data_IF_583810880960
#
_entry.id   IF_583810880960
#
_cell.length_a   1.000
_cell.length_b   1.000
_cell.length_c   1.000
_cell.angle_alpha   90.00
_cell.angle_beta   90.00
_cell.angle_gamma   90.00
#
_symmetry.space_group_name_H-M   'P 1'
#
loop_
_entity.id
_entity.type
_entity.pdbx_description
1 polymer ?
#
# COMPACT_ATOMS: atom_id res chain seq x y z
N UNK A 1 33.73 10.36 1.35
CA UNK A 1 34.13 10.22 0.04
C UNK A 1 33.53 11.26 -1.44
N UNK A 2 33.06 12.36 -0.74
CA UNK A 2 32.43 13.07 -1.63
C UNK A 2 31.99 12.62 -3.20
N UNK A 3 31.15 10.94 -3.14
CA UNK A 3 30.99 10.77 -4.38
C UNK A 3 29.34 10.93 -4.55
N UNK A 4 28.84 12.13 -3.99
CA UNK A 4 27.22 12.61 -4.34
C UNK A 4 27.15 13.27 -5.46
N UNK A 5 26.25 13.23 -6.27
CA UNK A 5 25.76 14.63 -7.62
C UNK A 5 25.66 15.91 -6.98
N UNK A 6 26.67 16.62 -6.46
CA UNK A 6 25.68 17.85 -5.92
C UNK A 6 24.85 19.03 -6.66
N UNK A 7 25.13 18.67 -8.18
CA UNK A 7 24.46 19.32 -9.12
C UNK A 7 22.93 19.14 -9.22
N UNK A 8 22.79 17.61 -9.10
CA UNK A 8 21.05 17.03 -8.69
C UNK A 8 20.30 17.59 -7.29
N UNK A 9 21.51 17.53 -6.19
CA UNK A 9 21.37 17.70 -5.02
C UNK A 9 20.24 18.98 -5.08
N UNK A 10 21.67 19.94 -5.51
CA UNK A 10 21.03 21.68 -5.82
C UNK A 10 19.84 21.89 -6.59
N UNK A 11 19.63 21.27 -7.55
CA UNK A 11 18.78 21.40 -8.60
C UNK A 11 17.33 20.85 -8.14
N UNK A 12 17.38 19.50 -7.33
CA UNK A 12 15.63 19.02 -7.65
C UNK A 12 15.61 18.29 -5.65
N UNK A 13 16.51 18.51 -5.03
CA UNK A 13 15.84 18.45 -3.80
C UNK A 13 15.99 19.68 -2.37
N UNK A 14 14.77 19.10 -1.32
CA UNK A 14 15.17 19.98 -0.43
C UNK A 14 15.13 19.54 1.05
N UNK A 15 16.06 20.46 1.32
CA UNK A 15 16.38 19.84 2.80
C UNK A 15 17.37 18.31 2.35
N UNK A 16 18.70 18.37 1.66
CA UNK A 16 19.63 17.69 1.65
C UNK A 16 20.69 18.35 2.37
N UNK A 17 20.97 19.18 2.55
CA UNK A 17 22.50 19.65 3.23
C UNK A 17 21.98 21.40 3.26
N UNK A 18 22.72 21.97 3.75
CA UNK A 18 22.29 23.51 4.50
C UNK A 18 22.02 24.75 2.97
N UNK A 19 22.60 24.28 1.56
CA UNK A 19 22.32 25.15 0.42
C UNK A 19 21.06 24.51 -0.30
N UNK A 20 20.44 23.75 0.38
CA UNK A 20 19.28 23.13 0.12
C UNK A 20 17.80 23.25 1.09
N UNK A 21 18.09 24.25 1.94
CA UNK A 21 17.21 24.38 3.09
C UNK A 21 16.27 25.17 2.66
N UNK A 22 14.95 25.36 2.62
CA UNK A 22 13.79 26.28 2.42
C UNK A 22 14.10 27.33 3.67
N UNK A 23 13.91 28.79 3.67
CA UNK A 23 14.20 29.85 4.48
C UNK A 23 12.86 29.82 5.84
N UNK A 24 11.91 28.88 5.39
CA UNK A 24 10.94 28.80 6.49
C UNK A 24 11.21 27.70 7.57
N UNK A 25 12.64 26.47 7.39
CA UNK A 25 12.63 25.43 7.98
C UNK A 25 12.89 26.14 9.73
N UNK A 26 13.72 27.49 9.51
CA UNK A 26 14.00 27.96 10.79
C UNK A 26 13.55 27.85 11.88
N UNK A 27 12.06 28.54 11.27
CA UNK A 27 10.88 29.20 12.03
C UNK A 27 9.73 27.69 12.33
N UNK A 28 10.22 26.11 11.72
CA UNK A 28 9.04 25.61 11.81
C UNK A 28 9.65 24.62 13.16
N UNK A 29 8.07 23.79 13.68
CA UNK A 29 8.22 23.69 15.19
C UNK A 29 9.09 21.74 14.73
N UNK A 30 9.65 21.30 13.52
CA UNK A 30 10.13 20.05 13.41
C UNK A 30 11.13 20.48 12.28
N UNK A 31 11.49 21.53 11.89
CA UNK A 31 12.41 21.77 10.08
C UNK A 31 13.69 22.49 10.38
N UNK A 32 14.22 22.22 11.20
CA UNK A 32 15.50 22.84 11.59
C UNK A 32 16.84 22.29 11.05
N UNK A 33 16.61 20.75 10.61
CA UNK A 33 17.81 20.39 10.72
C UNK A 33 17.30 19.80 9.24
N UNK A 34 18.97 19.50 8.66
CA UNK A 34 19.09 18.74 7.42
C UNK A 34 19.73 17.51 7.69
N UNK A 35 19.78 17.08 6.67
CA UNK A 35 20.15 15.41 6.27
C UNK A 35 21.66 14.85 6.14
N UNK A 36 22.54 16.42 5.35
CA UNK A 36 23.98 16.04 5.42
C UNK A 36 24.18 15.99 7.09
N UNK A 37 23.98 17.31 7.58
CA UNK A 37 24.04 17.99 8.71
C UNK A 37 23.74 16.24 10.10
N UNK A 38 22.59 16.07 9.85
CA UNK A 38 22.44 14.68 10.29
C UNK A 38 23.21 13.83 10.27
N UNK A 39 23.59 12.95 9.10
CA UNK A 39 24.61 11.54 9.11
C UNK A 39 25.79 12.45 9.55
N UNK A 40 26.57 13.63 9.11
CA UNK A 40 27.74 13.88 9.86
C UNK A 40 27.56 14.20 11.59
N UNK A 41 26.77 13.94 12.41
CA UNK A 41 26.69 14.11 14.22
C UNK A 41 26.25 15.62 14.00
N UNK A 42 26.10 16.21 13.65
CA UNK A 42 26.18 17.41 14.17
C UNK A 42 24.75 17.65 15.16
N UNK A 43 24.28 17.12 15.19
CA UNK A 43 22.62 17.63 15.67
C UNK A 43 22.82 16.78 17.33
N UNK A 44 22.98 15.66 17.11
CA UNK A 44 23.63 14.62 18.27
C UNK A 44 25.26 14.06 18.72
N UNK A 45 26.01 14.22 18.04
CA UNK A 45 27.37 14.13 18.52
C UNK A 45 27.74 13.12 17.43
N UNK A 46 26.85 12.30 16.93
CA UNK A 46 27.20 10.34 16.64
C UNK A 46 26.86 10.75 15.06
N UNK A 47 28.73 10.91 14.34
CA UNK A 47 28.78 10.41 12.90
C UNK A 47 28.00 9.33 12.10
N UNK A 48 27.22 9.13 11.65
CA UNK A 48 26.37 7.86 11.39
C UNK A 48 27.60 6.65 9.59
N UNK A 49 28.52 6.99 10.86
CA UNK A 49 29.65 5.97 9.64
C UNK A 49 29.41 4.55 9.29
N UNK A 50 29.99 4.43 8.65
CA UNK A 50 29.82 2.62 8.45
C UNK A 50 29.95 1.75 9.53
N UNK A 51 30.85 2.34 10.26
CA UNK A 51 31.37 1.42 11.40
C UNK A 51 29.82 1.36 12.49
N UNK A 52 29.05 2.62 12.62
CA UNK A 52 28.29 2.75 13.17
C UNK A 52 26.98 2.31 12.93
N UNK A 53 27.32 1.76 11.67
CA UNK A 53 26.07 1.28 10.99
C UNK A 53 26.55 -0.24 10.89
N UNK A 54 27.82 -0.96 11.07
CA UNK A 54 28.15 -1.81 11.34
C UNK A 54 27.74 -2.73 12.81
N UNK A 55 27.58 -1.56 13.64
CA UNK A 55 27.16 -2.35 15.27
C UNK A 55 25.74 -2.07 14.97
N UNK A 56 24.67 -1.80 14.18
CA UNK A 56 23.61 -1.92 14.54
C UNK A 56 23.05 -3.00 13.35
N UNK A 57 23.40 -3.17 12.03
CA UNK A 57 22.87 -3.96 11.19
C UNK A 57 23.11 -5.35 11.26
N UNK A 58 24.97 -5.40 11.79
CA UNK A 58 25.77 -6.73 11.50
C UNK A 58 26.41 -6.80 10.39
N UNK A 59 26.62 -6.03 9.14
CA UNK A 59 26.70 -5.92 7.96
C UNK A 59 27.99 -4.98 8.10
N UNK A 60 29.33 -5.66 7.72
CA UNK A 60 30.87 -5.31 7.67
C UNK A 60 30.80 -3.62 7.14
N UNK A 61 31.67 -2.88 8.19
CA UNK A 61 32.03 -1.04 7.42
C UNK A 61 32.22 -1.59 6.60
N UNK A 62 33.07 -2.18 5.78
CA UNK A 62 33.81 -2.71 4.74
C UNK A 62 32.96 -2.68 3.52
N UNK A 63 32.07 -3.95 3.67
CA UNK A 63 30.96 -3.86 2.63
C UNK A 63 29.43 -2.81 2.80
N UNK A 64 29.82 -1.99 4.00
CA UNK A 64 29.11 -0.63 3.64
C UNK A 64 29.78 -0.04 2.36
N UNK A 65 30.69 0.71 2.99
CA UNK A 65 31.90 1.16 1.80
C UNK A 65 32.07 1.21 0.63
N UNK A 66 32.37 -0.35 0.43
CA UNK A 66 31.96 -0.91 -0.76
C UNK A 66 30.82 -1.18 -1.89
N UNK A 67 29.62 -1.59 -0.89
CA UNK A 67 28.22 -1.35 -1.69
C UNK A 67 28.23 0.62 -2.11
N UNK A 68 28.13 1.06 -0.72
CA UNK A 68 27.87 2.82 -1.39
C UNK A 68 28.64 3.11 -2.64
N UNK A 69 30.35 2.73 -2.75
CA UNK A 69 31.25 3.52 -3.76
C UNK A 69 30.44 2.44 -5.06
N UNK A 70 29.76 1.54 -5.64
CA UNK A 70 29.75 0.53 -5.88
C UNK A 70 28.15 1.08 -6.78
N UNK A 71 27.23 1.55 -6.16
CA UNK A 71 26.29 2.40 -6.40
C UNK A 71 26.37 3.79 -6.75
N UNK A 72 26.77 4.68 -6.02
CA UNK A 72 27.08 5.78 -6.53
C UNK A 72 27.99 6.06 -7.92
N UNK A 73 29.20 5.15 -8.11
CA UNK A 73 29.92 5.03 -9.33
C UNK A 73 29.19 4.42 -10.23
N UNK A 74 28.53 3.34 -10.34
CA UNK A 74 27.57 2.93 -11.37
C UNK A 74 26.40 3.58 -11.71
N UNK A 75 26.48 4.05 -13.16
CA UNK A 75 25.58 4.98 -13.59
C UNK A 75 24.97 4.36 -15.36
N UNK A 76 23.92 4.03 -15.19
CA UNK A 76 22.28 3.79 -14.31
C UNK A 76 22.57 2.95 -13.14
N UNK A 77 22.23 3.37 -12.01
CA UNK A 77 21.85 2.14 -10.76
C UNK A 77 20.34 2.20 -10.41
N UNK A 78 20.16 1.21 -10.14
CA UNK A 78 18.61 0.91 -9.76
C UNK A 78 18.59 0.45 -8.61
N UNK A 79 18.20 1.34 -7.36
CA UNK A 79 18.08 0.51 -6.08
C UNK A 79 16.25 0.03 -6.36
N UNK A 80 16.53 -1.15 -5.83
CA UNK A 80 15.28 -1.75 -5.34
C UNK A 80 14.91 -2.46 -3.85
N UNK A 81 14.08 -1.52 -3.60
CA UNK A 81 13.80 -1.89 -2.42
C UNK A 81 12.46 -3.20 -1.92
N UNK A 82 12.45 -3.18 -0.88
CA UNK A 82 11.00 -4.02 -0.20
C UNK A 82 9.78 -3.30 0.65
N UNK A 83 9.08 -3.82 0.82
CA UNK A 83 7.98 -3.33 1.56
C UNK A 83 8.12 -3.69 3.07
N UNK A 84 8.37 -5.37 3.31
CA UNK A 84 8.59 -5.56 4.74
C UNK A 84 9.50 -4.93 5.33
N UNK A 85 10.16 -3.58 5.62
CA UNK A 85 10.95 -2.99 6.14
C UNK A 85 9.93 -1.65 7.03
N UNK A 86 8.73 -1.58 5.94
CA UNK A 86 8.01 -0.93 6.47
C UNK A 86 6.81 -1.12 7.18
N UNK A 87 7.08 -2.05 7.17
CA UNK A 87 5.69 -3.08 7.81
C UNK A 87 6.43 -3.21 9.73
N UNK A 88 7.41 -2.16 10.04
CA UNK A 88 7.84 -2.39 11.82
C UNK A 88 7.83 -1.08 12.03
N UNK A 89 8.15 -1.04 13.41
CA UNK A 89 8.16 0.48 14.16
C UNK A 89 9.47 1.72 13.20
N UNK A 90 8.86 2.90 13.09
CA UNK A 90 9.95 3.39 12.17
C UNK A 90 10.17 3.39 10.32
N UNK A 91 9.65 1.58 10.23
CA UNK A 91 10.24 1.52 8.93
C UNK A 91 9.61 2.51 7.84
N UNK A 92 9.00 3.36 8.26
CA UNK A 92 8.92 4.72 6.78
C UNK A 92 10.45 5.36 6.51
N UNK A 93 11.02 4.92 7.90
CA UNK A 93 12.38 5.61 7.30
C UNK A 93 12.97 5.06 6.62
N UNK A 94 13.04 3.87 6.29
CA UNK A 94 13.88 2.95 5.55
C UNK A 94 13.37 3.19 3.61
N UNK A 95 12.18 3.81 3.42
CA UNK A 95 11.54 4.38 1.94
C UNK A 95 12.41 5.68 2.17
N UNK A 96 12.12 6.44 2.70
CA UNK A 96 12.57 7.90 2.92
C UNK A 96 14.26 7.87 2.86
N UNK A 97 15.48 7.06 3.37
CA UNK A 97 16.57 6.58 3.41
C UNK A 97 16.84 6.39 1.80
N UNK A 98 16.24 5.68 1.28
CA UNK A 98 16.33 4.71 -0.25
C UNK A 98 15.95 5.76 -0.86
N UNK A 99 15.16 6.90 -0.96
CA UNK A 99 14.35 8.15 -1.93
C UNK A 99 15.93 9.15 -1.74
N UNK A 100 16.22 9.13 -0.48
CA UNK A 100 17.54 10.45 -0.35
C UNK A 100 19.05 9.74 -1.14
N UNK A 101 19.49 8.58 -0.69
CA UNK A 101 20.32 7.60 -1.65
C UNK A 101 20.06 8.08 -3.54
N UNK A 102 18.67 7.51 -3.50
CA UNK A 102 18.68 7.68 -4.86
C UNK A 102 19.16 9.17 -5.46
N UNK A 103 18.84 10.30 -4.58
CA UNK A 103 18.89 11.69 -5.42
C UNK A 103 20.33 11.69 -4.68
N UNK A 104 20.73 11.39 -4.07
CA UNK A 104 22.69 11.35 -3.35
C UNK A 104 22.91 11.59 -4.76
N UNK A 105 22.77 10.23 -5.44
CA UNK A 105 23.71 9.69 -6.47
C UNK A 105 23.08 9.86 -8.02
N UNK A 106 21.93 11.11 -8.01
CA UNK A 106 21.19 11.34 -8.98
C UNK A 106 20.69 10.62 -9.96
N UNK A 107 20.21 9.38 -9.50
CA UNK A 107 19.80 7.88 -9.83
C UNK A 107 18.06 7.98 -10.06
N UNK A 108 17.81 9.35 -10.08
CA UNK A 108 16.23 9.44 -9.80
C UNK A 108 15.31 10.05 -11.46
N UNK A 109 14.88 9.87 -12.36
CA UNK A 109 14.44 10.43 -13.77
C UNK A 109 14.96 10.30 -14.43
N UNK A 110 16.14 9.22 -15.23
CA UNK A 110 16.98 8.57 -15.59
C UNK A 110 16.63 6.78 -16.43
N UNK A 111 16.78 6.43 -17.09
CA UNK A 111 16.57 4.97 -18.08
C UNK A 111 17.95 4.28 -16.98
N UNK A 112 17.18 3.30 -16.86
CA UNK A 112 17.53 2.48 -15.92
C UNK A 112 18.05 2.95 -14.13
N UNK A 113 17.86 3.79 -14.11
CA UNK A 113 17.82 4.29 -12.68
C UNK A 113 16.34 3.87 -12.20
N UNK A 114 16.17 4.00 -10.57
CA UNK A 114 14.49 3.44 -10.15
C UNK A 114 14.39 4.62 -8.89
N UNK A 115 13.72 5.03 -8.76
CA UNK A 115 12.97 5.91 -7.48
C UNK A 115 12.08 5.21 -7.09
N UNK A 116 12.26 3.73 -6.86
CA UNK A 116 11.60 2.93 -5.70
C UNK A 116 11.59 2.30 -4.63
N UNK A 117 10.96 3.21 -3.42
CA UNK A 117 11.06 2.92 -1.96
C UNK A 117 9.73 1.66 -2.10
N UNK A 118 8.88 1.46 -3.03
CA UNK A 118 7.50 0.87 -2.93
C UNK A 118 7.66 -0.16 -3.72
N UNK A 119 7.85 0.09 -4.80
CA UNK A 119 7.69 -0.87 -6.07
C UNK A 119 6.82 -0.96 -6.99
N UNK A 120 5.98 0.73 -7.19
CA UNK A 120 5.29 1.17 -7.85
C UNK A 120 5.48 1.61 -9.24
N UNK A 121 5.95 1.19 -10.80
CA UNK A 121 5.76 1.58 -11.74
C UNK A 121 4.57 1.87 -11.90
N UNK A 122 4.44 3.43 -11.89
CA UNK A 122 3.26 4.35 -12.57
C UNK A 122 2.92 3.68 -14.06
N UNK A 123 2.25 3.42 -14.80
CA UNK A 123 1.50 3.24 -16.24
C UNK A 123 1.58 4.89 -16.21
N UNK A 124 2.75 4.94 -17.91
CA UNK A 124 2.67 6.47 -18.46
C UNK A 124 1.71 7.11 -18.66
N UNK A 125 0.44 5.75 -19.28
CA UNK A 125 -1.40 6.58 -19.11
C UNK A 125 -2.46 5.91 -18.47
N UNK A 126 -2.88 6.86 -17.64
CA UNK A 126 -3.69 5.91 -16.74
C UNK A 126 -4.42 4.57 -17.31
N UNK A 127 -4.79 3.49 -16.79
CA UNK A 127 -5.63 2.11 -17.12
C UNK A 127 -7.14 2.94 -16.49
N UNK A 128 -7.59 2.43 -17.64
CA UNK A 128 -9.39 2.72 -17.43
C UNK A 128 -9.64 1.83 -16.46
N UNK A 129 -10.25 2.03 -15.25
CA UNK A 129 -10.61 0.87 -14.39
C UNK A 129 -11.87 0.51 -15.24
N UNK A 130 -12.47 -0.91 -15.39
CA UNK A 130 -13.64 -1.11 -15.70
C UNK A 130 -15.55 -0.95 -15.18
N UNK A 131 -15.07 -0.10 -13.82
CA UNK A 131 -16.31 0.25 -12.97
C UNK A 131 -15.97 1.67 -12.74
N UNK A 132 -16.84 2.30 -12.85
CA UNK A 132 -17.02 3.48 -12.63
C UNK A 132 -16.51 3.63 -11.00
N UNK A 133 -15.52 4.04 -10.81
CA UNK A 133 -15.32 4.51 -8.66
C UNK A 133 -15.96 5.49 -8.92
N UNK A 134 -17.09 5.37 -8.61
CA UNK A 134 -18.04 6.51 -7.30
C UNK A 134 -17.37 6.88 -6.51
N UNK A 135 -17.18 8.50 -6.52
CA UNK A 135 -16.64 8.72 -5.00
C UNK A 135 -17.56 8.51 -4.41
N UNK A 136 -16.99 7.81 -3.29
CA UNK A 136 -17.86 8.12 -1.68
C UNK A 136 -17.87 9.91 -0.68
N UNK A 137 -19.49 9.72 -1.67
CA UNK A 137 -19.57 11.06 -1.34
C UNK A 137 -20.76 11.79 0.03
N UNK A 138 -20.62 10.16 0.43
CA UNK A 138 -20.71 10.60 2.21
C UNK A 138 -20.28 10.11 3.35
N UNK A 139 -19.18 9.64 3.05
CA UNK A 139 -18.65 9.16 4.22
C UNK A 139 -17.06 9.13 3.84
N UNK A 140 -16.18 9.88 5.02
CA UNK A 140 -14.89 9.33 4.72
C UNK A 140 -14.24 7.80 5.53
N UNK A 141 -13.21 8.14 4.68
CA UNK A 141 -12.39 6.54 4.70
C UNK A 141 -11.65 6.05 5.66
N UNK A 142 -12.28 5.23 6.43
CA UNK A 142 -11.45 4.51 8.24
C UNK A 142 -10.63 4.12 7.60
N UNK A 143 -9.48 3.98 8.24
CA UNK A 143 -8.53 2.89 7.91
C UNK A 143 -8.69 1.69 8.58
N UNK A 144 -8.38 0.68 7.82
CA UNK A 144 -9.09 -0.75 8.09
C UNK A 144 -8.38 -1.17 9.54
N UNK A 145 -7.21 -0.82 10.09
CA UNK A 145 -6.70 -1.17 11.81
C UNK A 145 -7.81 -0.01 12.96
N UNK A 146 -8.71 0.70 12.71
CA UNK A 146 -9.33 2.34 13.06
C UNK A 146 -10.73 1.49 13.68
N UNK A 147 -11.05 0.62 13.07
CA UNK A 147 -12.49 0.14 12.72
C UNK A 147 -13.22 0.25 14.43
N UNK A 148 -12.05 -1.17 14.59
CA UNK A 148 -12.44 -1.69 15.87
C UNK A 148 -12.16 -0.58 17.42
N UNK A 149 -11.52 0.48 17.04
CA UNK A 149 -11.18 1.32 17.86
C UNK A 149 -12.63 2.20 18.12
N UNK A 150 -13.24 2.59 16.80
CA UNK A 150 -14.27 3.55 16.87
C UNK A 150 -15.78 2.64 17.48
N UNK A 151 -15.55 1.43 17.03
CA UNK A 151 -17.15 0.82 17.51
C UNK A 151 -17.13 0.60 19.34
N UNK A 152 -15.78 0.58 19.76
CA UNK A 152 -15.38 0.19 21.07
C UNK A 152 -15.59 1.46 21.77
N UNK A 153 -15.53 2.21 21.46
CA UNK A 153 -14.90 3.45 22.04
C UNK A 153 -16.04 5.29 21.70
N UNK A 154 -17.33 4.56 20.63
CA UNK A 154 -17.93 5.76 20.23
C UNK A 154 -19.18 5.86 21.54
N UNK A 155 -19.79 7.08 21.83
CA UNK A 155 -19.63 8.58 21.09
C UNK A 155 -17.84 9.12 21.13
N UNK A 156 -16.32 8.68 21.88
CA UNK A 156 -16.01 9.37 22.62
C UNK A 156 -14.90 9.06 21.80
N UNK A 157 -15.24 9.09 20.56
CA UNK A 157 -13.64 9.18 19.65
C UNK A 157 -13.10 10.46 18.70
N UNK A 158 -12.47 11.04 18.97
CA UNK A 158 -11.30 11.95 17.98
C UNK A 158 -11.70 11.73 16.82
N UNK A 159 -11.92 12.33 15.52
CA UNK A 159 -11.51 12.37 14.03
C UNK A 159 -10.08 12.07 14.06
N UNK A 160 -9.02 12.39 15.01
CA UNK A 160 -7.34 11.78 14.74
C UNK A 160 -7.33 10.58 15.48
N UNK A 161 -8.06 10.16 16.10
CA UNK A 161 -8.37 9.01 16.50
C UNK A 161 -8.84 7.83 15.82
N UNK A 162 -9.75 8.17 15.00
CA UNK A 162 -10.64 7.77 13.97
C UNK A 162 -9.52 7.35 12.60
N UNK A 163 -8.60 8.31 12.84
CA UNK A 163 -7.50 8.48 11.35
C UNK A 163 -8.10 9.14 10.71
N UNK A 164 -9.33 9.93 10.76
CA UNK A 164 -10.12 10.71 9.66
C UNK A 164 -9.11 11.96 9.56
N UNK A 165 -8.09 12.29 8.41
CA UNK A 165 -7.41 13.21 8.39
C UNK A 165 -7.86 14.83 7.76
N UNK A 166 -7.74 16.08 8.13
CA UNK A 166 -8.08 17.08 8.13
C UNK A 166 -8.52 17.36 6.23
N UNK A 167 -8.13 16.66 5.80
CA UNK A 167 -8.45 16.93 3.93
C UNK A 167 -9.66 16.91 3.55
N UNK A 168 -10.60 15.92 4.20
CA UNK A 168 -11.66 16.01 3.82
C UNK A 168 -12.59 16.92 4.22
N UNK A 169 -12.70 18.26 3.77
CA UNK A 169 -13.34 19.46 3.70
C UNK A 169 -14.68 19.27 3.44
N UNK A 170 -14.79 18.37 3.03
CA UNK A 170 -17.05 17.55 2.68
C UNK A 170 -17.34 17.02 3.59
N UNK A 171 -16.37 15.92 5.00
CA UNK A 171 -17.11 15.74 6.03
C UNK A 171 -17.02 16.32 7.21
N UNK A 172 -18.44 16.84 7.56
CA UNK A 172 -19.02 17.79 8.84
C UNK A 172 -18.28 17.00 10.03
N UNK A 173 -17.42 16.63 9.87
CA UNK A 173 -16.72 16.31 11.39
C UNK A 173 -16.69 15.08 12.32
N UNK A 174 -18.60 14.36 12.38
CA UNK A 174 -18.63 13.78 13.05
C UNK A 174 -18.20 11.93 12.69
N UNK A 175 -17.51 11.23 14.06
CA UNK A 175 -16.94 9.92 13.68
C UNK A 175 -18.33 9.44 13.50
N UNK A 176 -18.19 8.25 12.28
CA UNK A 176 -19.39 7.09 12.25
C UNK A 176 -19.89 6.59 13.55
N UNK A 177 -20.94 6.18 13.58
CA UNK A 177 -21.60 5.07 14.56
C UNK A 177 -21.40 3.94 13.84
N UNK A 178 -20.87 3.18 13.87
CA UNK A 178 -20.33 1.79 12.95
C UNK A 178 -21.35 0.81 13.67
N UNK A 179 -22.39 0.20 12.83
CA UNK A 179 -23.24 -0.71 13.12
C UNK A 179 -23.25 -1.95 12.44
N UNK A 180 -22.46 -1.55 11.23
CA UNK A 180 -22.23 -2.91 10.39
C UNK A 180 -21.06 -3.11 9.62
N UNK A 181 -20.52 -4.39 9.31
CA UNK A 181 -19.08 -3.84 8.36
C UNK A 181 -20.07 -4.97 7.10
N UNK A 182 -19.14 -4.71 5.99
CA UNK A 182 -19.36 -5.57 4.61
C UNK A 182 -17.61 -6.09 4.62
N UNK A 183 -17.54 -7.10 4.90
CA UNK A 183 -15.93 -7.52 4.53
C UNK A 183 -15.70 -8.29 3.25
N UNK A 184 -15.00 -7.53 2.36
CA UNK A 184 -15.29 -8.01 0.81
C UNK A 184 -13.93 -8.28 0.63
N UNK A 185 -13.22 -9.53 0.44
CA UNK A 185 -11.62 -9.90 0.05
C UNK A 185 -10.79 -9.48 0.69
N UNK A 186 -11.32 -9.54 2.48
CA UNK A 186 -10.35 -9.31 3.55
C UNK A 186 -10.64 -10.22 4.56
N UNK A 187 -9.39 -10.93 5.05
CA UNK A 187 -9.21 -11.94 5.79
C UNK A 187 -8.72 -11.03 6.95
N UNK A 188 -9.24 -9.89 7.40
CA UNK A 188 -9.05 -9.12 9.01
C UNK A 188 -8.43 -9.69 9.95
N UNK A 189 -8.90 -11.12 10.51
CA UNK A 189 -8.86 -11.70 11.55
C UNK A 189 -7.12 -12.35 11.30
N UNK A 190 -6.54 -12.90 10.16
CA UNK A 190 -5.31 -12.91 9.65
C UNK A 190 -4.73 -11.37 9.40
N UNK A 191 -4.81 -10.63 9.42
CA UNK A 191 -3.87 -9.37 9.12
C UNK A 191 -3.78 -8.52 9.74
N UNK A 192 -4.58 -7.99 10.61
CA UNK A 192 -4.57 -6.71 12.06
C UNK A 192 -4.10 -7.57 13.12
N UNK A 193 -3.58 -6.53 13.90
CA UNK A 193 -2.69 -6.65 14.95
C UNK A 193 -3.47 -7.07 16.12
N UNK A 194 -4.27 -6.84 16.69
CA UNK A 194 -4.89 -7.02 17.96
C UNK A 194 -6.53 -7.72 17.94
N UNK A 195 -6.06 -9.26 17.62
CA UNK A 195 -8.17 -9.65 17.12
C UNK A 195 -8.83 -9.64 18.59
N UNK A 196 -8.11 -9.96 19.60
CA UNK A 196 -8.67 -9.93 20.72
C UNK A 196 -10.09 -8.68 21.15
N UNK A 197 -9.03 -7.64 20.70
CA UNK A 197 -9.87 -6.51 20.40
C UNK A 197 -10.63 -5.96 19.24
N UNK A 198 -10.58 -6.98 17.91
CA UNK A 198 -11.47 -7.05 17.14
C UNK A 198 -12.55 -7.88 16.99
N UNK A 199 -12.35 -9.10 17.86
CA UNK A 199 -13.34 -9.67 18.08
C UNK A 199 -14.96 -8.99 19.62
N UNK A 200 -13.75 -8.40 20.24
CA UNK A 200 -14.76 -7.51 21.31
C UNK A 200 -15.70 -6.58 20.39
N UNK A 201 -14.76 -5.98 19.41
CA UNK A 201 -15.60 -4.90 18.66
C UNK A 201 -16.85 -5.39 17.57
N UNK A 202 -16.42 -6.57 17.47
CA UNK A 202 -17.75 -7.40 16.65
C UNK A 202 -18.49 -7.68 16.92
N UNK A 203 -18.43 -7.91 18.48
CA UNK A 203 -20.11 -8.44 19.38
C UNK A 203 -21.01 -6.95 19.31
N UNK A 204 -20.29 -5.79 19.15
CA UNK A 204 -20.99 -4.53 19.05
C UNK A 204 -21.94 -4.39 17.67
N UNK A 205 -21.10 -4.92 16.94
CA UNK A 205 -22.42 -4.57 15.31
C UNK A 205 -23.47 -5.23 15.78
N UNK A 206 -24.42 -4.77 14.71
CA UNK A 206 -25.81 -5.04 14.89
C UNK A 206 -25.45 -6.08 13.56
N UNK A 207 -24.54 -5.97 12.23
CA UNK A 207 -24.70 -7.18 10.78
C UNK A 207 -23.17 -7.26 10.84
N UNK A 208 -22.94 -7.97 10.78
CA UNK A 208 -21.38 -8.36 10.27
C UNK A 208 -21.34 -9.62 8.75
N UNK A 209 -21.50 -9.09 7.09
CA UNK A 209 -21.40 -9.72 6.47
C UNK A 209 -19.90 -9.94 5.52
N UNK A 210 -19.74 -11.30 5.21
CA UNK A 210 -18.35 -11.45 5.09
C UNK A 210 -18.72 -12.00 3.47
N UNK A 211 -17.64 -11.46 2.29
CA UNK A 211 -18.09 -11.64 1.17
C UNK A 211 -16.82 -12.90 0.98
N UNK A 212 -16.36 -14.26 0.51
CA UNK A 212 -15.52 -14.63 0.10
C UNK A 212 -15.83 -15.59 -0.43
N UNK A 213 -14.61 -16.11 -1.22
CA UNK A 213 -14.89 -17.11 -2.51
C UNK A 213 -14.35 -18.88 -1.51
N UNK A 214 -14.31 -18.47 -0.01
CA UNK A 214 -13.46 -19.74 0.53
C UNK A 214 -14.39 -19.31 1.96
N UNK A 215 -14.09 -20.10 3.35
CA UNK A 215 -14.38 -19.66 4.64
C UNK A 215 -13.55 -19.30 5.01
N UNK A 216 -13.25 -18.25 5.35
CA UNK A 216 -11.40 -17.77 5.92
C UNK A 216 -12.18 -18.12 7.42
N UNK A 217 -11.29 -17.51 8.48
CA UNK A 217 -11.10 -17.53 9.77
C UNK A 217 -11.95 -16.11 10.20
N UNK A 218 -12.24 -15.16 9.28
CA UNK A 218 -12.47 -14.09 9.39
C UNK A 218 -13.88 -14.14 9.28
N UNK A 219 -14.43 -15.31 8.21
CA UNK A 219 -16.38 -15.58 8.02
C UNK A 219 -16.57 -16.43 9.29
N UNK A 220 -15.33 -17.42 9.73
CA UNK A 220 -15.83 -18.47 10.59
C UNK A 220 -16.22 -17.80 11.86
N UNK A 221 -15.15 -17.30 12.33
CA UNK A 221 -15.28 -16.30 14.02
C UNK A 221 -16.35 -14.85 14.33
N UNK A 222 -16.30 -14.39 13.06
CA UNK A 222 -17.02 -12.80 13.05
C UNK A 222 -18.21 -12.68 11.81
N UNK A 223 -18.25 -13.72 11.27
CA UNK A 223 -19.92 -13.00 10.41
C UNK A 223 -21.26 -13.57 10.91
N UNK A 224 -21.96 -12.65 10.74
CA UNK A 224 -23.31 -13.06 10.73
C UNK A 224 -23.87 -13.75 9.56
N UNK A 225 -23.23 -13.07 8.35
CA UNK A 225 -23.70 -14.19 6.86
C UNK A 225 -22.62 -13.95 6.42
N UNK A 226 -22.68 -15.03 5.78
CA UNK A 226 -21.25 -15.84 4.43
C UNK A 226 -21.96 -15.26 3.03
N UNK A 227 -21.76 -14.55 2.43
CA UNK A 227 -21.68 -14.68 0.93
C UNK A 227 -21.07 -15.71 -0.02
N UNK A 228 -20.85 -16.31 -0.71
CA UNK A 228 -19.90 -17.00 -1.43
C UNK A 228 -19.55 -16.15 -2.75
N UNK A 229 -18.68 -15.47 -2.87
CA UNK A 229 -18.51 -14.95 -3.95
C UNK A 229 -17.53 -15.87 -5.21
N UNK A 230 -18.03 -15.59 -6.38
CA UNK A 230 -17.17 -16.34 -7.56
C UNK A 230 -15.89 -16.06 -7.94
N UNK A 231 -15.56 -17.31 -8.01
CA UNK A 231 -13.54 -16.62 -8.36
C UNK A 231 -13.16 -16.24 -9.82
N UNK A 232 -12.04 -15.51 -10.10
CA UNK A 232 -12.01 -15.47 -11.82
C UNK A 232 -11.95 -16.04 -12.81
N UNK A 233 -12.94 -18.08 -12.24
CA UNK A 233 -12.86 -18.79 -13.26
C UNK A 233 -14.35 -19.04 -13.83
N UNK A 234 -15.04 -18.48 -12.52
CA UNK A 234 -16.49 -18.80 -12.92
C UNK A 234 -17.30 -17.02 -13.38
N UNK A 235 -16.53 -15.80 -13.29
CA UNK A 235 -17.02 -14.89 -14.13
C UNK A 235 -16.50 -14.21 -15.27
N UNK A 236 -16.60 -13.51 -16.37
CA UNK A 236 -16.18 -12.64 -17.09
C UNK A 236 -15.78 -11.46 -16.24
N UNK A 237 -14.13 -11.03 -16.70
CA UNK A 237 -14.08 -9.74 -15.94
C UNK A 237 -12.26 -9.30 -16.76
N UNK A 238 -11.72 -8.16 -16.88
CA UNK A 238 -10.61 -7.75 -17.16
C UNK A 238 -9.60 -7.19 -16.05
N UNK A 239 -8.45 -8.12 -16.55
CA UNK A 239 -7.72 -8.08 -15.67
C UNK A 239 -6.78 -6.63 -16.13
N UNK A 240 -5.72 -5.97 -14.67
CA UNK A 240 -5.11 -4.70 -15.02
C UNK A 240 -3.90 -5.26 -14.30
N UNK A 241 -2.49 -5.01 -14.89
CA UNK A 241 -1.47 -5.15 -13.83
C UNK A 241 -1.21 -4.15 -12.77
N UNK A 242 -1.43 -5.32 -11.63
CA UNK A 242 -0.70 -4.10 -10.56
C UNK A 242 0.60 -3.84 -10.25
N UNK A 243 0.55 -2.42 -10.75
CA UNK A 243 1.78 -1.23 -10.60
C UNK A 243 2.58 -1.66 -11.94
N UNK A 244 2.91 -2.80 -12.55
CA UNK A 244 3.62 -3.21 -13.22
C UNK A 244 3.07 -3.20 -15.16
N UNK A 245 3.26 -2.81 -16.23
CA UNK A 245 3.03 -3.03 -16.96
C UNK A 245 1.73 -2.34 -17.96
N UNK A 246 1.89 -1.97 -19.30
CA UNK A 246 0.62 -1.30 -19.96
C UNK A 246 -0.20 -2.46 -20.62
N UNK A 247 -0.79 -3.10 -20.37
CA UNK A 247 -2.22 -3.86 -20.92
C UNK A 247 -3.09 -4.40 -20.36
N UNK A 248 -3.78 -4.83 -20.59
CA UNK A 248 -5.27 -5.59 -20.21
C UNK A 248 -5.53 -6.83 -20.58
N UNK A 249 -5.73 -7.65 -19.95
CA UNK A 249 -6.00 -8.97 -19.94
C UNK A 249 -7.59 -9.59 -19.60
N UNK A 250 -8.10 -9.72 -21.14
CA UNK A 250 -9.53 -10.91 -20.77
C UNK A 250 -9.05 -11.51 -19.62
N UNK A 251 -10.42 -12.57 -19.20
CA UNK A 251 -10.33 -13.11 -18.44
C UNK A 251 -11.90 -14.18 -18.45
N UNK A 252 -11.79 -14.83 -19.71
CA UNK A 252 -13.14 -15.47 -19.80
C UNK A 252 -13.70 -15.91 -18.52
N UNK A 253 -15.00 -16.26 -18.65
CA UNK A 253 -15.51 -17.07 -17.79
C UNK A 253 -15.24 -18.48 -17.87
N UNK A 254 -14.95 -19.38 -17.42
CA UNK A 254 -14.44 -21.17 -17.82
C UNK A 254 -15.27 -21.98 -17.30
N UNK A 255 -15.94 -21.70 -16.03
CA UNK A 255 -17.19 -22.83 -15.42
C UNK A 255 -18.19 -21.99 -14.91
N UNK A 256 -18.99 -22.59 -14.73
CA UNK A 256 -20.36 -22.22 -14.34
C UNK A 256 -19.73 -21.48 -12.21
N UNK A 257 -20.31 -20.49 -11.96
CA UNK A 257 -20.05 -20.24 -10.76
C UNK A 257 -21.02 -21.64 -9.75
N UNK A 258 -19.84 -22.18 -8.67
CA UNK A 258 -20.34 -23.25 -7.80
C UNK A 258 -21.03 -22.75 -6.95
N UNK A 259 -22.00 -23.97 -6.37
CA UNK A 259 -23.31 -23.68 -5.74
C UNK A 259 -24.29 -22.53 -6.00
N UNK A 260 -24.18 -21.49 -4.67
CA UNK A 260 -24.90 -20.34 -4.58
C UNK A 260 -24.08 -18.99 -5.08
N UNK A 261 -22.58 -19.15 -5.47
CA UNK A 261 -21.81 -18.10 -5.76
C UNK A 261 -22.14 -17.09 -6.56
N UNK A 262 -21.97 -16.14 -6.64
CA UNK A 262 -22.29 -14.77 -7.54
C UNK A 262 -20.86 -13.79 -7.23
N UNK A 263 -20.75 -13.03 -8.65
CA UNK A 263 -20.00 -11.97 -8.14
C UNK A 263 -20.00 -11.07 -7.31
N UNK A 264 -18.58 -10.54 -6.94
CA UNK A 264 -18.98 -9.63 -5.81
C UNK A 264 -19.88 -8.22 -6.61
N UNK A 265 -19.67 -8.17 -7.80
CA UNK A 265 -20.53 -6.81 -8.45
C UNK A 265 -22.44 -7.49 -8.60
N UNK A 266 -21.78 -8.66 -9.16
CA UNK A 266 -23.62 -9.19 -8.71
C UNK A 266 -24.11 -8.52 -7.47
N UNK A 267 -23.70 -9.40 -6.45
CA UNK A 267 -24.28 -9.58 -4.90
C UNK A 267 -24.48 -7.83 -4.67
N UNK A 268 -23.72 -7.10 -4.90
CA UNK A 268 -23.87 -5.41 -4.71
C UNK A 268 -24.88 -4.92 -5.56
N UNK A 269 -24.94 -5.14 -6.98
CA UNK A 269 -26.32 -4.36 -7.82
C UNK A 269 -27.64 -5.08 -7.19
N UNK A 270 -27.34 -6.27 -6.98
CA UNK A 270 -29.04 -6.87 -6.56
C UNK A 270 -29.30 -6.41 -5.01
N UNK A 271 -28.15 -6.16 -4.14
CA UNK A 271 -28.07 -5.18 -2.92
C UNK A 271 -29.00 -4.10 -2.79
N UNK A 272 -28.49 -3.34 -3.76
CA UNK A 272 -29.33 -1.82 -4.41
C UNK A 272 -29.93 -2.13 -4.84
N UNK A 273 -30.59 -2.95 -6.15
CA UNK A 273 -31.98 -3.15 -6.05
C UNK A 273 -32.82 -3.24 -5.07
N UNK A 274 -32.43 -4.37 -4.48
CA UNK A 274 -33.28 -4.74 -3.36
C UNK A 274 -33.61 -3.51 -1.60
N UNK A 275 -32.76 -3.09 -1.94
CA UNK A 275 -32.58 -1.26 -0.99
C UNK A 275 -33.01 -0.16 -1.40
N UNK A 276 -32.70 0.15 -2.81
CA UNK A 276 -33.24 0.70 -3.47
C UNK A 276 -33.88 1.15 -4.57
N UNK A 277 -34.62 0.00 -5.00
CA UNK A 277 -35.05 -0.32 -6.15
C UNK A 277 -33.82 0.30 -7.01
N UNK A 278 -35.40 0.57 -8.67
CA UNK A 278 -34.39 1.33 -9.56
C UNK A 278 -33.36 2.08 -9.58
N UNK A 279 -33.81 3.08 -8.55
CA UNK A 279 -32.95 4.25 -8.32
C UNK A 279 -31.28 3.68 -7.97
N UNK A 280 -30.89 3.05 -7.04
CA UNK A 280 -29.79 2.18 -6.53
C UNK A 280 -29.05 1.66 -7.02
N UNK A 281 -30.45 0.88 -8.06
CA UNK A 281 -29.83 -0.53 -8.85
C UNK A 281 -28.59 0.36 -9.65
N UNK A 282 -29.74 1.31 -10.90
CA UNK A 282 -29.01 1.83 -11.35
C UNK A 282 -27.76 3.14 -11.61
N UNK A 283 -28.16 3.34 -9.87
CA UNK A 283 -27.16 3.90 -9.49
C UNK A 283 -25.42 3.51 -9.67
N UNK A 284 -25.79 2.00 -8.62
CA UNK A 284 -25.03 1.16 -8.83
C UNK A 284 -24.13 0.36 -10.09
N UNK A 285 -24.96 0.20 -10.99
CA UNK A 285 -24.86 -0.87 -12.22
C UNK A 285 -25.96 0.14 -13.12
N UNK A 286 -25.79 0.81 -13.98
CA UNK A 286 -26.44 2.08 -14.66
C UNK A 286 -26.95 1.19 -15.77
N UNK A 287 -26.63 -0.50 -16.32
CA UNK A 287 -27.09 -1.06 -17.62
C UNK A 287 -27.68 -2.43 -16.53
N UNK A 288 -27.91 -2.58 -15.08
CA UNK A 288 -28.99 -3.43 -14.77
C UNK A 288 -30.02 -2.98 -14.88
N UNK A 289 -31.21 -3.63 -15.35
CA UNK A 289 -32.54 -3.65 -14.72
C UNK A 289 -33.36 -4.91 -14.41
N UNK A 290 -34.15 -5.31 -14.33
CA UNK A 290 -34.82 -6.33 -13.66
C UNK A 290 -34.64 -7.47 -13.81
N UNK A 291 -34.29 -7.29 -15.39
CA UNK A 291 -33.80 -9.13 -16.04
C UNK A 291 -32.45 -9.06 -15.56
N UNK A 292 -31.74 -8.25 -14.72
CA UNK A 292 -30.55 -8.79 -14.07
C UNK A 292 -30.22 -10.03 -13.24
N UNK A 293 -31.69 -9.99 -12.52
CA UNK A 293 -31.66 -10.74 -11.65
C UNK A 293 -31.61 -12.35 -11.99
N UNK A 294 -31.91 -12.65 -13.72
CA UNK A 294 -31.97 -13.68 -14.50
C UNK A 294 -30.91 -14.06 -14.99
N UNK A 295 -30.22 -12.69 -15.37
CA UNK A 295 -29.41 -12.87 -16.89
C UNK A 295 -27.77 -11.99 -16.29
N UNK A 296 -27.22 -12.44 -15.28
CA UNK A 296 -26.32 -11.17 -14.74
C UNK A 296 -25.13 -11.15 -15.22
N UNK A 297 -24.85 -12.59 -16.22
CA UNK A 297 -23.64 -12.51 -16.82
C UNK A 297 -23.48 -11.85 -18.02
N UNK A 298 -24.73 -11.93 -18.97
CA UNK A 298 -25.16 -11.18 -20.20
C UNK A 298 -24.98 -9.81 -20.44
N UNK A 299 -25.61 -8.87 -18.87
CA UNK A 299 -25.50 -8.00 -18.53
C UNK A 299 -24.08 -7.18 -18.11
N UNK A 300 -23.13 -7.80 -17.13
CA UNK A 300 -22.17 -7.52 -16.98
C UNK A 300 -21.47 -7.98 -18.01
N UNK A 301 -21.23 -8.71 -18.72
CA UNK A 301 -20.72 -8.62 -20.01
C UNK A 301 -20.77 -7.66 -21.36
N UNK A 302 -21.89 -6.89 -21.44
CA UNK A 302 -22.51 -6.02 -22.22
C UNK A 302 -21.92 -4.67 -21.60
N UNK A 303 -21.66 -4.82 -19.79
CA UNK A 303 -21.11 -3.61 -19.33
C UNK A 303 -19.45 -3.52 -19.60
N UNK A 304 -18.69 -5.12 -19.76
CA UNK A 304 -17.52 -5.21 -19.89
C UNK A 304 -17.20 -4.41 -21.69
N UNK A 305 -17.98 -4.69 -22.30
CA UNK A 305 -18.27 -4.60 -24.04
C UNK A 305 -18.11 -2.95 -23.99
N UNK A 306 -19.17 -1.67 -23.25
CA UNK A 306 -19.38 -0.91 -23.37
C UNK A 306 -18.09 0.03 -22.80
N UNK A 307 -17.58 -0.25 -21.45
CA UNK A 307 -16.19 0.08 -21.09
C UNK A 307 -15.32 0.12 -21.95
N UNK A 308 -15.12 -0.92 -22.63
CA UNK A 308 -14.04 -1.48 -23.81
C UNK A 308 -14.18 -0.25 -24.72
N UNK A 309 -15.84 -0.46 -25.42
CA UNK A 309 -15.73 1.02 -26.39
C UNK A 309 -15.43 2.12 -25.71
N UNK A 310 -15.60 3.06 -24.75
CA UNK A 310 -16.24 4.11 -24.33
C UNK A 310 -14.80 4.72 -23.57
N UNK A 311 -14.28 4.44 -22.67
CA UNK A 311 -12.87 4.00 -22.10
C UNK A 311 -11.65 3.64 -23.22
N UNK A 312 -11.56 2.41 -23.48
CA UNK A 312 -10.51 1.62 -23.92
C UNK A 312 -10.17 2.65 -25.30
N UNK A 313 -11.07 2.24 -26.45
CA UNK A 313 -11.30 2.62 -27.72
C UNK A 313 -11.19 4.32 -27.81
N UNK A 314 -12.05 4.74 -27.24
CA UNK A 314 -12.62 6.15 -27.59
C UNK A 314 -11.69 7.01 -26.95
N UNK A 315 -10.67 6.70 -24.86
CA UNK A 315 -10.57 7.97 -24.76
C UNK A 315 -8.75 7.55 -24.89
N UNK A 316 -8.78 5.94 -24.75
CA UNK A 316 -7.22 5.93 -24.98
C UNK A 316 -7.06 5.46 -26.71
N UNK A 317 -7.72 5.72 -27.29
CA UNK A 317 -7.57 5.59 -29.20
C UNK A 317 -6.81 4.41 -29.15
N UNK A 318 -7.29 3.01 -28.17
CA UNK A 318 -7.11 1.67 -28.70
C UNK A 318 -8.02 1.13 -29.99
N UNK A 319 -7.67 0.83 -30.91
CA UNK A 319 -7.93 0.46 -32.37
C UNK A 319 -8.91 -0.83 -32.51
N UNK A 320 -8.13 -2.00 -31.32
CA UNK A 320 -8.64 -3.58 -31.25
C UNK A 320 -10.44 -3.46 -30.49
N UNK A 321 -11.26 -3.74 -31.33
CA UNK A 321 -12.63 -4.40 -30.93
C UNK A 321 -12.81 -5.11 -29.60
N UNK A 322 -13.57 -4.49 -29.04
CA UNK A 322 -13.88 -6.06 -28.17
C UNK A 322 -14.23 -7.17 -27.94
N UNK A 323 -14.48 -7.73 -29.06
CA UNK A 323 -14.65 -9.26 -29.71
C UNK A 323 -13.20 -9.70 -30.38
N UNK A 324 -12.18 -8.67 -30.97
CA UNK A 324 -11.05 -8.93 -31.21
C UNK A 324 -10.12 -9.44 -29.19
N UNK A 325 -10.28 -8.26 -28.68
CA UNK A 325 -9.84 -8.27 -27.22
C UNK A 325 -10.04 -9.83 -26.85
N UNK A 326 -11.09 -9.76 -26.42
CA UNK A 326 -11.42 -11.60 -26.28
C UNK A 326 -11.05 -12.61 -26.72
N UNK A 327 -11.13 -12.40 -28.43
CA UNK A 327 -9.98 -13.34 -29.17
C UNK A 327 -8.80 -13.91 -28.87
N UNK A 328 -8.01 -12.26 -28.74
CA UNK A 328 -6.66 -12.52 -28.26
C UNK A 328 -6.27 -12.61 -26.91
N UNK A 329 -7.18 -12.63 -25.80
CA UNK A 329 -6.78 -12.66 -24.64
C UNK A 329 -6.06 -11.17 -23.63
N UNK A 330 -5.45 -10.24 -24.69
CA UNK A 330 -4.53 -9.44 -23.88
C UNK A 330 -4.31 -8.54 -24.93
N UNK A 331 -4.24 -7.63 -24.76
CA UNK A 331 -3.88 -5.88 -25.14
C UNK A 331 -2.72 -5.50 -24.16
N UNK A 332 -1.66 -4.99 -25.07
CA UNK A 332 -0.50 -4.76 -24.86
C UNK A 332 -0.28 -3.41 -25.59
N UNK A 333 -0.26 -2.48 -25.16
CA UNK A 333 -0.50 -0.60 -25.33
C UNK A 333 1.12 -0.67 -25.96
N UNK A 334 1.12 -0.02 -27.21
CA UNK A 334 2.64 0.05 -27.76
C UNK A 334 3.42 1.89 -27.26
N UNK A 335 3.95 1.72 -26.98
CA UNK A 335 5.17 2.55 -26.14
C UNK A 335 6.18 2.95 -27.38
N UNK A 336 6.23 4.27 -27.59
CA UNK A 336 7.32 4.85 -28.21
C UNK A 336 8.46 5.10 -28.15
N UNK A 337 8.64 5.32 -26.79
CA UNK A 337 9.57 4.87 -25.60
C UNK A 337 9.59 4.51 -24.46
N UNK A 338 10.54 3.91 -23.89
CA UNK A 338 10.25 3.11 -22.41
C UNK A 338 9.83 4.43 -21.32
N UNK A 339 9.20 4.08 -20.64
CA UNK A 339 8.65 4.85 -19.31
C UNK A 339 9.48 5.01 -18.13
N UNK A 340 9.73 6.43 -18.06
CA UNK A 340 10.93 6.60 -16.94
C UNK A 340 10.59 7.41 -16.07
N UNK A 341 9.87 6.64 -14.46
CA UNK A 341 9.65 7.97 -13.70
C UNK A 341 10.22 8.91 -13.45
N UNK A 342 9.41 9.92 -13.42
CA UNK A 342 9.86 11.65 -13.12
C UNK A 342 11.00 11.68 -14.41
N UNK A 343 11.24 11.49 -15.28
CA UNK A 343 11.66 11.91 -16.34
C UNK A 343 10.93 13.75 -16.67
N UNK A 344 10.14 13.97 -16.58
CA UNK A 344 9.00 15.06 -16.72
C UNK A 344 10.16 16.25 -15.96
N UNK A 345 10.00 15.59 -14.85
CA UNK A 345 10.73 16.56 -13.72
C UNK A 345 12.24 16.83 -13.82
N UNK A 346 12.96 16.01 -14.34
CA UNK A 346 14.31 15.94 -14.36
C UNK A 346 15.14 16.67 -15.49
N UNK A 347 14.20 16.15 -16.89
CA UNK A 347 14.80 16.46 -18.45
C UNK A 347 13.90 17.63 -18.93
N UNK A 348 12.73 17.77 -18.57
CA UNK A 348 11.52 18.74 -19.16
C UNK A 348 11.36 19.87 -17.93
N UNK A 349 11.87 20.20 -16.57
CA UNK A 349 11.41 20.81 -15.78
C UNK A 349 10.23 21.03 -15.25
N UNK A 350 9.49 19.98 -15.30
CA UNK A 350 8.19 19.96 -14.38
C UNK A 350 8.69 19.94 -13.05
N UNK A 351 8.09 20.71 -12.06
CA UNK A 351 7.85 20.40 -10.38
C UNK A 351 7.67 18.84 -10.22
N UNK A 352 7.90 18.68 -9.03
CA UNK A 352 7.78 17.30 -8.58
C UNK A 352 6.12 17.36 -8.25
N UNK A 353 5.40 16.36 -7.67
CA UNK A 353 4.04 16.56 -7.14
C UNK A 353 4.09 16.43 -5.33
N UNK A 354 4.58 17.18 -4.77
CA UNK A 354 5.21 17.74 -3.57
C UNK A 354 5.15 19.16 -3.46
N UNK A 355 4.44 20.02 -2.10
CA UNK A 355 4.68 21.17 -1.99
C UNK A 355 5.24 22.45 -1.99
N UNK A 356 6.74 21.57 -2.54
CA UNK A 356 8.04 22.97 -2.61
C UNK A 356 7.84 22.17 -4.07
N UNK A 357 7.65 21.58 -4.79
CA UNK A 357 8.12 21.31 -6.54
C UNK A 357 8.88 20.17 -6.18
N UNK A 358 9.99 19.92 -5.63
CA UNK A 358 11.55 19.48 -5.44
C UNK A 358 11.14 17.92 -4.89
N UNK A 359 11.89 17.57 -4.70
CA UNK A 359 12.22 15.96 -3.90
C UNK A 359 12.80 15.98 -2.18
N UNK A 360 11.26 16.00 -1.63
CA UNK A 360 11.44 16.83 -0.12
C UNK A 360 12.19 15.71 0.59
N UNK A 361 13.38 15.67 1.09
CA UNK A 361 14.06 15.07 2.43
C UNK A 361 13.83 15.99 3.32
N UNK A 362 13.70 16.86 3.95
CA UNK A 362 12.89 17.57 4.42
C UNK A 362 11.59 18.10 4.50
N UNK A 363 10.64 16.83 4.96
CA UNK A 363 8.68 16.88 4.59
C UNK A 363 8.74 17.97 4.91
N UNK A 364 8.03 18.79 4.00
CA UNK A 364 7.22 20.60 4.52
C UNK A 364 6.61 19.96 5.48
N UNK A 365 5.33 19.02 4.94
CA UNK A 365 4.29 18.99 5.85
C UNK A 365 4.34 18.39 7.07
N UNK A 366 5.39 17.49 7.65
CA UNK A 366 6.13 17.06 8.60
C UNK A 366 6.63 18.39 9.35
N UNK A 367 7.22 19.13 8.77
CA UNK A 367 7.75 19.88 9.45
C UNK A 367 7.07 21.33 10.23
N UNK A 368 5.93 21.25 9.55
CA UNK A 368 4.82 22.26 10.12
C UNK A 368 4.37 21.45 11.01
N UNK A 369 4.01 20.21 11.22
CA UNK A 369 3.44 19.48 12.96
C UNK A 369 4.23 19.90 13.91
N UNK A 370 3.59 20.75 14.88
CA UNK A 370 3.53 21.54 16.40
C UNK A 370 3.66 20.04 17.18
N UNK A 371 3.11 18.94 17.05
CA UNK A 371 3.85 18.33 18.38
C UNK A 371 4.42 16.94 17.96
N UNK A 372 5.07 16.93 16.82
CA UNK A 372 5.46 15.93 16.38
C UNK A 372 6.79 15.09 17.46
N UNK A 373 7.06 15.75 17.94
CA UNK A 373 7.49 14.50 19.53
C UNK A 373 6.47 14.01 20.50
N UNK A 374 5.39 14.47 20.49
CA UNK A 374 3.97 13.82 21.14
C UNK A 374 2.86 13.33 20.37
N UNK A 375 3.45 12.22 19.93
CA UNK A 375 1.87 11.12 19.66
C UNK A 375 1.80 10.51 20.70
N UNK A 376 0.17 10.21 21.26
CA UNK A 376 -0.40 9.60 22.19
C UNK A 376 0.10 8.58 22.59
N UNK A 377 1.02 7.91 21.69
CA UNK A 377 1.72 6.62 21.65
C UNK A 377 3.16 6.61 21.68
N UNK A 378 3.65 7.68 22.05
CA UNK A 378 5.10 8.21 22.11
C UNK A 378 5.67 7.64 20.66
N UNK A 379 5.49 8.11 19.69
CA UNK A 379 5.96 7.68 18.52
C UNK A 379 6.44 9.31 17.48
N UNK A 380 7.62 9.09 17.35
CA UNK A 380 8.39 10.66 16.93
C UNK A 380 8.31 10.48 15.45
N UNK A 381 7.85 11.45 14.74
CA UNK A 381 7.99 11.69 13.41
C UNK A 381 8.83 12.91 12.90
N UNK A 382 9.87 12.17 12.64
CA UNK A 382 10.86 13.64 12.12
C UNK A 382 10.72 13.57 10.76
N UNK A 383 10.96 14.90 10.33
CA UNK A 383 10.92 15.63 9.02
C UNK A 383 11.79 15.61 8.21
N UNK A 384 13.03 15.19 8.24
CA UNK A 384 14.35 14.40 7.70
C UNK A 384 14.50 13.02 7.88
N UNK A 385 14.87 12.26 6.82
CA UNK A 385 14.85 10.87 7.16
C UNK A 385 16.24 10.55 8.56
N UNK A 386 15.27 9.47 10.05
CA UNK A 386 16.08 9.27 10.79
C UNK A 386 16.48 7.84 10.97
N UNK A 387 18.03 7.06 11.59
CA UNK A 387 17.54 5.83 12.54
C UNK A 387 16.94 6.59 13.64
N UNK A 388 16.19 5.39 13.89
CA UNK A 388 15.41 5.65 14.92
C UNK A 388 15.17 3.85 15.69
N UNK A 389 15.95 3.83 16.67
CA UNK A 389 15.55 2.39 17.27
C UNK A 389 14.23 1.84 17.41
N UNK A 390 13.67 0.59 17.06
CA UNK A 390 12.08 0.20 16.82
C UNK A 390 12.50 -0.31 18.55
N UNK A 391 10.54 0.23 19.03
CA UNK A 391 10.73 -0.62 20.60
C UNK A 391 10.60 -1.97 20.72
N UNK A 392 10.93 -3.03 19.22
CA UNK A 392 10.75 -4.14 18.91
C UNK A 392 11.91 -4.92 18.50
N UNK A 393 13.64 -3.86 18.86
CA UNK A 393 14.87 -3.95 18.87
C UNK A 393 15.38 -5.27 19.90
N UNK A 394 16.49 -5.66 19.54
CA UNK A 394 17.13 -6.44 20.34
C UNK A 394 17.62 -5.74 21.59
N UNK A 395 17.87 -4.02 21.61
CA UNK A 395 18.55 -3.28 22.49
C UNK A 395 17.08 -2.93 23.65
N UNK A 396 15.89 -3.18 22.79
CA UNK A 396 14.34 -3.61 24.02
C UNK A 396 14.81 -3.95 25.27
N UNK A 397 14.50 -2.95 26.07
CA UNK A 397 14.27 -3.71 27.77
C UNK A 397 12.84 -4.80 27.60
N UNK A 398 12.08 -4.86 26.64
CA UNK A 398 11.41 -6.23 26.24
C UNK A 398 12.48 -7.44 26.32
N UNK A 399 13.72 -7.53 25.56
CA UNK A 399 14.14 -8.76 25.32
C UNK A 399 14.80 -9.52 26.76
N UNK A 400 14.87 -9.01 28.14
CA UNK A 400 14.87 -9.63 29.28
C UNK A 400 13.50 -10.72 29.27
N UNK A 401 12.66 -9.85 28.46
CA UNK A 401 11.19 -11.15 29.21
C UNK A 401 10.68 -11.96 27.78
N UNK A 402 10.95 -11.63 26.43
CA UNK A 402 10.89 -11.57 25.10
C UNK A 402 12.33 -11.65 24.39
N UNK A 403 12.99 -13.01 24.54
CA UNK A 403 14.18 -12.97 24.12
C UNK A 403 14.40 -12.86 22.68
N UNK A 404 12.77 -13.86 21.79
CA UNK A 404 13.27 -13.88 20.50
C UNK A 404 12.20 -12.42 19.82
N UNK A 405 12.96 -12.09 18.70
CA UNK A 405 12.34 -11.54 17.92
C UNK A 405 11.21 -12.43 16.68
N UNK A 406 9.94 -12.39 16.75
CA UNK A 406 9.34 -13.31 15.44
C UNK A 406 9.33 -12.61 14.32
N UNK A 407 9.97 -13.36 13.32
CA UNK A 407 9.54 -12.70 11.61
C UNK A 407 8.54 -13.92 10.97
N UNK A 408 7.71 -12.38 10.74
CA UNK A 408 6.97 -13.94 9.40
C UNK A 408 6.87 -14.02 7.95
N UNK A 409 7.60 -14.72 7.58
CA UNK A 409 8.03 -14.32 6.09
C UNK A 409 6.95 -14.81 5.57
N UNK A 410 6.92 -14.16 4.26
CA UNK A 410 5.66 -15.15 3.00
C UNK A 410 6.01 -16.08 2.69
N UNK A 411 5.12 -17.14 2.80
CA UNK A 411 5.50 -18.63 2.31
C UNK A 411 5.63 -18.66 0.86
N UNK A 412 6.45 -19.72 0.20
CA UNK A 412 6.05 -19.81 -1.14
C UNK A 412 4.75 -20.15 -2.22
N UNK A 413 3.92 -21.09 -0.88
CA UNK A 413 2.84 -21.64 -1.66
C UNK A 413 1.44 -21.04 -1.75
N UNK A 414 1.87 -20.27 -1.03
CA UNK A 414 0.34 -18.95 -0.80
C UNK A 414 0.28 -17.52 -0.76
N UNK A 415 -0.50 -16.90 -1.51
CA UNK A 415 -0.37 -15.27 -0.95
C UNK A 415 -1.12 -14.84 -0.60
N UNK A 416 -0.42 -14.26 1.11
CA UNK A 416 -1.40 -13.73 1.90
C UNK A 416 -2.22 -15.19 2.42
N UNK A 417 -3.17 -14.96 2.82
CA UNK A 417 -4.27 -16.17 2.81
C UNK A 417 -4.79 -16.73 1.88
N UNK A 418 -4.29 -16.34 0.90
CA UNK A 418 -5.22 -17.52 -0.48
C UNK A 418 -4.05 -18.45 -0.34
N UNK A 419 -5.15 -19.40 -0.73
CA UNK A 419 -4.69 -20.64 -0.67
C UNK A 419 -3.97 -21.37 0.38
N UNK A 420 -4.32 -20.87 1.66
CA UNK A 420 -4.41 -21.35 2.70
C UNK A 420 -5.39 -22.78 2.94
N UNK A 421 -6.74 -22.82 2.18
CA UNK A 421 -7.62 -23.53 2.44
C UNK A 421 -7.35 -25.12 1.58
N UNK A 422 -6.44 -24.96 0.46
CA UNK A 422 -6.21 -25.64 -0.47
C UNK A 422 -5.61 -27.22 0.36
N UNK A 423 -6.32 -28.45 0.62
CA UNK A 423 -5.71 -29.35 0.83
C UNK A 423 -4.72 -29.75 0.88
N UNK A 424 -4.88 -30.22 -0.54
CA UNK A 424 -3.31 -30.70 -1.41
C UNK A 424 -1.99 -29.24 -0.94
N UNK A 425 -2.09 -28.53 -1.00
CA UNK A 425 -1.21 -27.60 -0.42
C UNK A 425 -0.59 -27.80 0.67
N UNK A 426 -1.24 -27.97 1.61
CA UNK A 426 -1.41 -28.61 3.08
C UNK A 426 -0.74 -30.01 3.33
N UNK A 427 -0.96 -30.76 3.12
CA UNK A 427 -0.29 -31.91 2.80
C UNK A 427 1.44 -31.50 2.36
N UNK A 428 1.60 -30.90 1.67
CA UNK A 428 2.69 -30.65 1.03
C UNK A 428 3.92 -29.73 2.15
N UNK A 429 2.97 -28.85 2.36
CA UNK A 429 3.60 -27.41 2.97
C UNK A 429 2.93 -27.55 4.86
N UNK A 430 3.58 -27.86 5.53
CA UNK A 430 3.14 -27.64 7.06
C UNK A 430 3.74 -26.26 7.16
N UNK A 431 2.65 -25.69 8.32
CA UNK A 431 2.82 -24.39 8.46
C UNK A 431 3.79 -24.23 9.88
N UNK A 432 5.25 -24.04 9.75
CA UNK A 432 6.40 -24.10 10.73
C UNK A 432 6.59 -22.85 11.52
N UNK A 433 7.66 -23.36 12.68
CA UNK A 433 8.40 -22.51 13.28
C UNK A 433 9.77 -22.50 13.07
N UNK A 434 10.37 -21.45 12.02
CA UNK A 434 12.07 -21.84 12.22
C UNK A 434 12.75 -21.13 13.41
N UNK A 435 13.42 -21.86 14.30
CA UNK A 435 14.22 -21.61 15.36
C UNK A 435 15.44 -22.11 15.16
N UNK A 436 16.51 -21.38 15.70
CA UNK A 436 18.21 -21.53 15.17
C UNK A 436 18.18 -22.72 16.58
N UNK A 437 18.79 -24.11 15.54
CA UNK A 437 19.05 -25.22 16.38
C UNK A 437 19.44 -25.01 17.80
N UNK A 438 20.20 -24.38 18.54
CA UNK A 438 21.06 -24.24 19.87
C UNK A 438 20.33 -23.77 20.84
N UNK A 439 19.03 -22.78 20.48
CA UNK A 439 18.06 -21.89 21.34
C UNK A 439 17.12 -23.43 21.34
N UNK A 440 16.43 -23.82 20.37
CA UNK A 440 15.27 -25.26 20.17
C UNK A 440 16.15 -25.98 21.34
N UNK A 441 17.28 -26.68 21.15
CA UNK A 441 17.78 -27.55 22.15
C UNK A 441 18.08 -26.56 23.79
N UNK A 442 18.07 -25.62 23.70
CA UNK A 442 17.99 -24.80 25.21
C UNK A 442 16.49 -24.81 25.76
N UNK A 443 15.52 -24.87 24.61
CA UNK A 443 14.58 -24.39 25.38
C UNK A 443 13.38 -25.78 25.34
N UNK A 444 14.27 -26.65 25.37
CA UNK A 444 13.67 -28.30 25.04
C UNK A 444 12.67 -28.54 24.10
N UNK A 445 12.78 -28.16 23.10
CA UNK A 445 12.46 -28.26 21.58
C UNK A 445 12.87 -29.35 20.73
#
# INVERSE_FOLDING_TARGET
NELQDQDFINRFTQGMDAGTMPDWAQNSANGGENFKDYILGTYDGTPKTPEWAADICGVSAEDIKKLAHMYATTKPAALKASWAPGRNAYGEQYSRMGAALQAMTGNIGILGGCAEGVGKAWHAEAVAYPYDQYANIWFASIKSDRWAHIVLNYPNVTREEAGLWPRDDQFDGVVPNIKGLFWQGSDWFNQLTNINKELEAVKKLELNVCLDSTITPTGSFAADVLLPVSTHFERHDVALPWYKGHYYIHRPKVIEPLGESKSDFQIFTELAWRIGGEVFGKAYNPRADRSYFDNADAVDEAYLSAWWHDKVMHHQGVTMSWEEFKKRGVYKFKLDKPHVAFRAQVEEGQPFQTPSGKIEILCTELAQISDWKRTKYGYHIPSIPKWIEPWESLNSPKTSKHPFHLISPHPRWRTHSIFNNCSWLRETYEQEATINAADAKRLGI
#
